data_IF_518609971337
#
_entry.id   IF_518609971337
#
_cell.length_a   1.000
_cell.length_b   1.000
_cell.length_c   1.000
_cell.angle_alpha   90.00
_cell.angle_beta   90.00
_cell.angle_gamma   90.00
#
_symmetry.space_group_name_H-M   'P 1'
#
loop_
_entity.id
_entity.type
_entity.pdbx_description
1 polymer ?
#
# COMPACT_ATOMS: atom_id res chain seq x y z
N UNK A 1 16.76 21.02 8.64
CA UNK A 1 17.02 20.65 7.83
C UNK A 1 17.22 20.94 6.13
N UNK A 2 17.66 21.48 5.34
CA UNK A 2 17.01 22.34 4.24
C UNK A 2 17.59 21.68 3.26
N UNK A 3 16.68 20.68 2.35
CA UNK A 3 16.80 19.98 0.81
C UNK A 3 17.46 21.09 0.02
N UNK A 4 18.76 21.23 -0.91
CA UNK A 4 18.67 21.24 -2.11
C UNK A 4 18.58 20.48 -2.91
N UNK A 5 17.63 20.41 -4.19
CA UNK A 5 18.13 19.82 -5.54
C UNK A 5 18.42 20.44 -6.58
N UNK A 6 19.73 19.75 -7.13
CA UNK A 6 20.19 20.59 -8.50
C UNK A 6 19.86 19.37 -9.45
N UNK A 7 19.11 19.84 -10.37
CA UNK A 7 18.98 19.46 -11.48
C UNK A 7 19.95 19.59 -12.79
N UNK A 8 20.73 18.28 -13.04
CA UNK A 8 21.44 18.32 -14.46
C UNK A 8 21.39 17.15 -15.02
N UNK A 9 21.18 17.43 -16.42
CA UNK A 9 20.93 16.38 -17.40
C UNK A 9 20.13 15.09 -17.13
N UNK A 10 18.99 14.71 -16.76
CA UNK A 10 19.06 13.50 -16.19
C UNK A 10 19.19 12.92 -15.64
N UNK A 11 20.48 13.24 -14.28
CA UNK A 11 21.29 12.65 -12.84
C UNK A 11 20.52 14.14 -11.76
N UNK A 12 20.08 13.56 -10.84
CA UNK A 12 19.52 13.95 -9.70
C UNK A 12 20.76 13.73 -8.48
N UNK A 13 21.47 14.67 -7.98
CA UNK A 13 22.56 14.69 -6.74
C UNK A 13 21.94 15.35 -5.84
N UNK A 14 22.20 14.74 -4.69
CA UNK A 14 21.59 15.00 -3.38
C UNK A 14 22.58 15.52 -2.66
N UNK A 15 23.00 16.64 -2.26
CA UNK A 15 23.58 17.17 -1.33
C UNK A 15 23.12 17.28 0.02
N UNK A 16 23.56 16.64 1.33
CA UNK A 16 23.47 17.03 2.35
C UNK A 16 24.93 17.55 3.37
N UNK A 17 24.18 18.59 4.10
CA UNK A 17 25.12 19.57 4.90
C UNK A 17 25.41 18.84 6.41
N UNK A 18 26.49 18.35 7.00
CA UNK A 18 27.10 18.16 8.12
C UNK A 18 26.98 19.28 8.71
N UNK A 19 26.49 19.78 9.16
CA UNK A 19 26.33 21.13 10.49
C UNK A 19 27.75 21.52 10.72
N UNK A 20 28.54 22.65 10.77
CA UNK A 20 29.24 23.04 11.39
C UNK A 20 29.35 24.42 11.03
N UNK A 21 28.96 25.40 12.39
CA UNK A 21 28.72 26.53 12.81
C UNK A 21 29.34 27.82 12.13
N UNK A 22 29.20 28.12 11.10
CA UNK A 22 29.83 29.41 10.28
C UNK A 22 28.81 30.59 10.58
N UNK A 23 29.65 31.87 10.29
CA UNK A 23 28.94 32.88 10.15
C UNK A 23 28.62 33.39 8.98
N UNK A 24 27.44 34.05 9.23
CA UNK A 24 26.08 34.77 8.39
C UNK A 24 26.91 35.80 6.92
N UNK A 25 27.43 34.97 5.94
CA UNK A 25 27.83 35.90 4.67
C UNK A 25 26.73 35.89 3.89
N UNK A 26 26.03 37.12 3.51
CA UNK A 26 25.03 36.83 2.59
C UNK A 26 25.10 36.60 1.39
N UNK A 27 24.53 36.14 0.77
CA UNK A 27 24.94 35.49 -0.61
C UNK A 27 24.02 36.35 -1.75
N UNK A 28 24.22 36.34 -2.71
CA UNK A 28 23.50 37.48 -3.53
C UNK A 28 22.43 36.57 -4.17
N UNK A 29 21.17 37.04 -4.54
CA UNK A 29 19.87 36.36 -5.07
C UNK A 29 20.65 35.66 -6.52
N UNK A 30 20.23 34.17 -6.66
CA UNK A 30 20.71 33.77 -7.86
C UNK A 30 19.70 33.42 -8.90
N UNK A 31 19.99 33.38 -10.14
CA UNK A 31 18.85 33.88 -10.85
C UNK A 31 19.83 33.10 -12.78
N UNK A 32 20.94 32.73 -12.18
CA UNK A 32 21.73 32.53 -13.33
C UNK A 32 22.43 30.83 -13.33
N UNK A 33 22.01 30.12 -13.84
CA UNK A 33 22.87 28.70 -14.22
C UNK A 33 24.40 28.92 -13.97
N UNK A 34 25.39 28.36 -12.73
CA UNK A 34 26.62 28.04 -12.90
C UNK A 34 27.12 27.26 -14.11
N UNK A 35 28.31 27.86 -15.04
CA UNK A 35 29.27 26.76 -15.52
C UNK A 35 30.10 25.54 -14.71
N UNK A 36 30.59 24.57 -15.66
CA UNK A 36 31.69 23.68 -14.90
C UNK A 36 32.43 24.10 -14.63
N UNK A 37 33.22 25.22 -15.22
CA UNK A 37 34.22 25.92 -15.06
C UNK A 37 34.10 26.97 -13.49
N UNK A 38 33.13 27.59 -12.97
CA UNK A 38 32.86 28.05 -12.16
C UNK A 38 32.63 27.44 -11.15
N UNK A 39 32.19 26.04 -11.17
CA UNK A 39 31.80 25.02 -10.04
C UNK A 39 33.45 24.89 -9.49
N UNK A 40 34.11 24.02 -10.20
CA UNK A 40 35.87 24.03 -9.64
C UNK A 40 36.95 24.88 -9.15
N UNK A 41 36.23 26.63 -9.71
CA UNK A 41 36.98 27.60 -8.92
C UNK A 41 36.27 28.33 -7.59
N UNK A 42 35.42 27.32 -6.90
CA UNK A 42 35.19 28.02 -5.63
C UNK A 42 35.72 26.66 -4.94
N UNK A 43 36.50 26.21 -4.66
CA UNK A 43 37.12 25.77 -3.38
C UNK A 43 37.03 24.99 -2.49
N UNK A 44 35.97 24.19 -2.92
CA UNK A 44 35.26 23.31 -1.69
C UNK A 44 36.42 22.22 -1.45
N UNK A 45 37.16 22.58 -0.61
CA UNK A 45 37.67 21.37 0.84
C UNK A 45 36.89 20.78 1.54
N UNK A 46 36.72 19.56 1.74
CA UNK A 46 36.31 18.23 2.43
C UNK A 46 34.53 18.39 2.16
N UNK A 47 33.77 18.12 0.75
CA UNK A 47 32.62 17.50 1.02
C UNK A 47 33.35 16.23 0.26
N UNK A 48 32.79 15.16 0.52
CA UNK A 48 33.09 13.71 0.04
C UNK A 48 31.72 13.84 -1.20
N UNK A 49 32.32 13.82 -2.05
CA UNK A 49 31.53 13.59 -3.49
C UNK A 49 31.58 12.27 -3.80
N UNK A 50 30.31 11.47 -3.47
CA UNK A 50 30.63 10.32 -4.07
C UNK A 50 29.86 10.88 -5.37
N UNK A 51 30.43 9.99 -6.64
CA UNK A 51 30.46 10.61 -7.95
C UNK A 51 30.22 8.70 -7.92
N UNK A 52 28.44 8.10 -7.82
CA UNK A 52 28.55 6.55 -8.36
C UNK A 52 28.79 6.75 -9.59
N UNK A 53 29.94 6.48 -10.30
CA UNK A 53 30.35 6.38 -12.14
C UNK A 53 28.53 6.15 -12.96
N UNK A 54 28.19 6.86 -13.60
CA UNK A 54 27.49 6.37 -14.61
C UNK A 54 28.51 5.69 -15.60
N UNK A 55 28.83 4.57 -15.30
CA UNK A 55 29.15 3.62 -16.54
C UNK A 55 28.30 3.82 -17.33
N UNK A 56 28.62 3.95 -18.79
CA UNK A 56 27.98 3.59 -20.13
C UNK A 56 27.78 2.33 -19.89
N UNK A 57 26.10 1.68 -19.38
CA UNK A 57 26.19 0.30 -20.33
C UNK A 57 26.03 0.26 -21.44
N UNK A 58 27.09 -0.23 -21.70
CA UNK A 58 27.48 -0.66 -23.36
C UNK A 58 26.09 -2.26 -23.26
N UNK A 59 25.05 -1.61 -24.45
CA UNK A 59 23.92 -2.19 -24.57
C UNK A 59 24.01 -3.87 -24.71
N UNK A 60 23.63 -4.62 -23.72
CA UNK A 60 23.63 -5.79 -23.42
C UNK A 60 21.85 -6.00 -23.50
N UNK A 61 21.31 -5.97 -25.04
CA UNK A 61 20.42 -6.78 -24.91
C UNK A 61 19.77 -7.65 -23.88
N UNK A 62 18.85 -6.86 -23.08
CA UNK A 62 18.12 -7.18 -22.09
C UNK A 62 17.16 -8.40 -22.83
N UNK A 63 17.97 -9.21 -23.20
CA UNK A 63 17.03 -10.60 -23.47
C UNK A 63 15.40 -10.46 -23.06
N UNK A 64 14.64 -10.23 -23.52
CA UNK A 64 13.03 -10.11 -23.37
C UNK A 64 12.99 -12.10 -23.12
N UNK A 65 13.04 -12.18 -22.01
CA UNK A 65 12.62 -14.01 -21.50
C UNK A 65 11.02 -13.74 -22.23
N UNK A 66 10.67 -13.97 -23.57
CA UNK A 66 9.56 -14.56 -23.98
C UNK A 66 8.64 -15.33 -23.23
N UNK A 67 8.03 -15.22 -22.60
CA UNK A 67 6.71 -15.98 -21.67
C UNK A 67 5.63 -15.42 -21.21
N UNK A 68 5.78 -14.06 -21.13
CA UNK A 68 4.37 -13.79 -20.70
C UNK A 68 3.54 -13.06 -22.37
N UNK A 69 2.69 -13.60 -22.69
CA UNK A 69 2.12 -13.56 -24.19
C UNK A 69 1.12 -11.80 -24.15
N UNK A 70 1.28 -10.85 -24.93
CA UNK A 70 0.79 -9.84 -24.86
C UNK A 70 -0.66 -9.60 -24.78
N UNK A 71 -1.40 -11.23 -24.89
CA UNK A 71 -2.75 -11.76 -25.09
C UNK A 71 -3.30 -11.30 -23.67
N UNK A 72 -4.25 -10.70 -23.76
CA UNK A 72 -5.04 -10.42 -22.53
C UNK A 72 -5.87 -11.64 -22.41
N UNK A 73 -5.40 -11.80 -20.23
CA UNK A 73 -5.81 -13.39 -19.76
C UNK A 73 -7.65 -13.32 -19.90
N UNK A 74 -8.14 -14.41 -20.01
CA UNK A 74 -9.70 -14.35 -19.75
C UNK A 74 -9.63 -14.57 -18.32
N UNK A 75 -10.86 -13.48 -17.83
CA UNK A 75 -11.14 -13.28 -16.30
C UNK A 75 -11.87 -14.30 -16.07
N UNK A 76 -11.43 -14.61 -14.25
CA UNK A 76 -11.91 -15.18 -13.43
C UNK A 76 -13.38 -14.95 -13.21
N UNK A 77 -14.31 -14.98 -12.45
CA UNK A 77 -15.12 -14.58 -11.91
C UNK A 77 -16.29 -13.75 -12.96
N UNK A 78 -16.77 -14.12 -13.93
CA UNK A 78 -17.56 -13.82 -14.53
C UNK A 78 -19.10 -14.40 -14.97
N UNK A 79 -19.91 -14.36 -15.68
CA UNK A 79 -20.63 -15.08 -16.45
C UNK A 79 -21.21 -14.38 -17.92
N UNK A 80 -21.32 -15.32 -18.70
CA UNK A 80 -22.09 -15.21 -20.00
C UNK A 80 -23.65 -14.90 -20.22
N UNK A 81 -23.91 -13.68 -20.90
CA UNK A 81 -25.61 -13.55 -20.62
C UNK A 81 -26.16 -14.32 -22.08
N UNK A 82 -27.15 -13.45 -22.33
CA UNK A 82 -27.42 -13.17 -23.82
C UNK A 82 -27.33 -12.04 -24.33
N UNK A 83 -26.94 -12.06 -25.70
CA UNK A 83 -26.57 -10.93 -26.65
C UNK A 83 -25.30 -11.03 -26.31
N UNK A 84 -24.12 -11.54 -25.98
CA UNK A 84 -22.59 -11.37 -25.70
C UNK A 84 -23.07 -10.66 -24.41
N UNK A 85 -23.45 -10.10 -23.82
CA UNK A 85 -23.17 -9.64 -22.42
C UNK A 85 -22.67 -10.17 -21.78
N UNK A 86 -21.78 -9.54 -20.88
CA UNK A 86 -21.09 -10.91 -19.50
C UNK A 86 -21.53 -10.03 -18.17
N UNK A 87 -21.40 -10.54 -16.96
CA UNK A 87 -21.18 -10.20 -15.91
C UNK A 87 -20.24 -10.48 -15.06
N UNK A 88 -19.45 -9.02 -14.53
CA UNK A 88 -18.54 -9.49 -13.99
C UNK A 88 -18.80 -9.43 -12.39
N UNK A 89 -18.06 -10.62 -11.57
CA UNK A 89 -18.44 -10.99 -10.28
C UNK A 89 -17.28 -10.53 -9.22
N UNK A 90 -16.23 -10.21 -9.69
CA UNK A 90 -15.26 -10.14 -9.06
C UNK A 90 -15.01 -9.23 -7.68
N UNK A 91 -15.98 -7.60 -7.48
CA UNK A 91 -16.40 -7.00 -7.02
C UNK A 91 -17.76 -6.46 -6.50
N UNK A 92 -18.83 -6.09 -5.69
CA UNK A 92 -19.83 -5.74 -5.30
C UNK A 92 -20.40 -4.59 -6.73
N UNK A 93 -19.71 -4.21 -7.39
CA UNK A 93 -20.47 -3.52 -8.40
C UNK A 93 -21.26 -4.31 -9.66
N UNK A 94 -20.67 -5.72 -9.71
CA UNK A 94 -21.58 -6.60 -10.42
C UNK A 94 -21.60 -6.18 -11.36
N UNK A 95 -20.68 -5.28 -12.94
CA UNK A 95 -20.83 -4.90 -13.95
C UNK A 95 -21.40 -5.49 -14.99
N UNK A 96 -22.27 -5.13 -15.36
CA UNK A 96 -23.05 -5.60 -16.51
C UNK A 96 -22.36 -5.42 -18.12
N UNK A 97 -21.48 -6.03 -18.73
CA UNK A 97 -20.45 -5.30 -19.77
C UNK A 97 -21.06 -5.62 -21.17
N UNK A 98 -21.07 -5.04 -22.03
CA UNK A 98 -21.36 -4.98 -23.75
C UNK A 98 -20.24 -5.07 -24.10
N UNK A 99 -20.33 -6.32 -25.34
CA UNK A 99 -19.06 -6.48 -26.41
C UNK A 99 -18.94 -5.37 -26.67
N UNK A 100 -17.38 -4.61 -26.43
CA UNK A 100 -16.87 -4.26 -26.56
C UNK A 100 -16.04 -2.63 -25.20
N UNK A 101 -17.31 -3.33 -24.71
CA UNK A 101 -17.50 -2.50 -23.28
C UNK A 101 -16.11 -2.94 -22.16
N UNK A 102 -15.93 -1.91 -21.12
CA UNK A 102 -15.70 -2.56 -20.12
C UNK A 102 -16.43 -2.15 -18.52
N UNK A 103 -15.97 -2.47 -17.48
CA UNK A 103 -16.64 -2.50 -16.12
C UNK A 103 -15.51 -1.05 -15.88
N UNK A 104 -16.33 -1.01 -14.64
CA UNK A 104 -16.55 0.49 -14.02
C UNK A 104 -14.80 0.65 -13.47
N UNK A 105 -13.87 -0.64 -13.63
CA UNK A 105 -12.07 -0.47 -12.85
C UNK A 105 -11.83 -0.23 -14.79
N UNK A 106 -12.40 -0.20 -15.54
CA UNK A 106 -11.47 0.13 -16.66
C UNK A 106 -10.52 -0.79 -16.93
N UNK A 107 -10.32 -1.91 -16.35
CA UNK A 107 -9.45 -3.02 -16.42
C UNK A 107 -9.71 -4.51 -17.13
N UNK A 108 -10.86 -4.79 -17.32
CA UNK A 108 -12.22 -5.65 -17.55
C UNK A 108 -12.63 -5.08 -18.84
N UNK A 109 -12.27 -6.07 -20.06
CA UNK A 109 -13.01 -5.84 -21.46
C UNK A 109 -13.90 -6.70 -21.49
N UNK A 110 -15.23 -6.79 -22.10
CA UNK A 110 -15.75 -8.15 -22.48
C UNK A 110 -15.62 -8.38 -24.42
N UNK A 111 -14.99 -9.00 -24.55
CA UNK A 111 -14.60 -9.01 -26.17
C UNK A 111 -15.67 -10.57 -26.87
N UNK A 112 -16.52 -10.49 -27.60
CA UNK A 112 -17.30 -11.17 -28.13
C UNK A 112 -17.81 -12.27 -27.28
N UNK A 113 -18.46 -11.71 -26.28
CA UNK A 113 -18.71 -12.49 -24.92
C UNK A 113 -18.15 -13.42 -24.38
N UNK A 114 -16.71 -12.88 -24.20
CA UNK A 114 -15.76 -13.37 -23.39
C UNK A 114 -15.02 -12.14 -22.59
N UNK A 115 -14.96 -12.22 -20.86
CA UNK A 115 -14.10 -11.25 -20.45
C UNK A 115 -13.05 -11.00 -20.08
N UNK A 116 -12.07 -10.25 -20.53
CA UNK A 116 -10.51 -10.45 -20.63
C UNK A 116 -10.39 -9.49 -18.98
N UNK A 117 -8.85 -9.97 -18.49
CA UNK A 117 -8.46 -8.56 -17.55
C UNK A 117 -7.40 -8.32 -18.47
N UNK A 118 -7.01 -6.64 -18.99
CA UNK A 118 -5.89 -6.34 -19.26
C UNK A 118 -5.35 -6.00 -18.56
N UNK A 119 -4.93 -6.22 -17.50
CA UNK A 119 -3.71 -5.83 -16.68
C UNK A 119 -3.09 -7.21 -16.27
N UNK A 120 -3.34 -8.18 -16.46
CA UNK A 120 -2.51 -9.72 -16.07
C UNK A 120 -1.42 -9.51 -16.22
N UNK A 121 -0.41 -9.38 -15.60
CA UNK A 121 1.49 -9.82 -16.03
C UNK A 121 1.44 -7.73 -16.31
N UNK A 122 0.75 -6.81 -16.55
CA UNK A 122 0.88 -5.34 -16.72
C UNK A 122 1.41 -4.62 -15.32
N UNK A 123 2.60 -4.94 -15.07
CA UNK A 123 3.15 -4.41 -14.08
C UNK A 123 3.35 -2.87 -14.11
N UNK A 124 2.71 -1.75 -13.43
CA UNK A 124 2.63 -0.16 -13.87
C UNK A 124 3.46 0.41 -12.56
N UNK A 125 3.30 -0.12 -11.38
CA UNK A 125 4.66 0.05 -10.74
C UNK A 125 4.90 -1.06 -9.84
N UNK A 126 6.31 -0.98 -9.39
CA UNK A 126 6.74 -2.04 -8.81
C UNK A 126 8.26 -1.23 -7.77
N UNK A 127 8.39 -1.62 -6.19
CA UNK A 127 9.05 -1.17 -5.41
C UNK A 127 9.41 -2.03 -4.50
N UNK A 128 10.64 -1.86 -3.80
CA UNK A 128 10.99 -2.51 -2.52
C UNK A 128 11.04 -1.79 -1.44
N UNK A 129 9.93 -1.95 -0.72
CA UNK A 129 9.58 -0.99 0.57
C UNK A 129 9.31 -2.47 1.97
N UNK A 130 9.73 -1.24 3.09
CA UNK A 130 9.45 -1.95 4.58
C UNK A 130 8.07 -2.47 4.48
N UNK A 131 8.07 -3.89 5.48
CA UNK A 131 6.46 -4.26 5.49
C UNK A 131 5.29 -2.89 6.33
N UNK A 132 6.06 -2.30 7.15
CA UNK A 132 5.54 -1.15 7.84
C UNK A 132 4.83 -0.40 6.99
N UNK A 133 5.71 0.50 6.06
CA UNK A 133 5.03 1.15 5.07
C UNK A 133 3.67 0.67 4.39
N UNK A 134 3.28 -0.57 4.38
CA UNK A 134 2.24 -1.07 3.96
C UNK A 134 0.58 -1.10 4.75
N UNK A 135 0.53 -0.47 5.77
CA UNK A 135 0.73 -0.62 7.16
C UNK A 135 0.05 -1.92 7.64
N UNK A 136 1.75 -3.14 8.03
CA UNK A 136 1.12 -4.32 8.60
C UNK A 136 2.43 -3.89 9.69
N UNK A 137 2.13 -4.05 10.69
CA UNK A 137 2.12 -4.01 12.23
C UNK A 137 3.00 -5.40 12.77
N UNK A 138 1.97 -6.13 12.47
CA UNK A 138 1.75 -7.54 13.36
C UNK A 138 1.89 -8.77 12.15
N UNK A 139 2.76 -8.73 10.92
CA UNK A 139 3.34 -9.59 9.98
C UNK A 139 4.79 -8.91 9.82
N UNK A 140 5.63 -10.02 10.09
CA UNK A 140 7.25 -9.83 10.30
C UNK A 140 7.89 -8.57 9.96
N UNK A 141 7.85 -8.04 11.55
CA UNK A 141 8.08 -6.56 11.83
C UNK A 141 9.77 -6.68 10.54
N UNK A 142 9.97 -6.09 10.49
CA UNK A 142 11.15 -5.56 9.78
C UNK A 142 11.72 -5.81 8.56
N UNK A 143 10.78 -6.45 7.94
CA UNK A 143 10.97 -6.85 6.63
C UNK A 143 10.81 -6.03 5.46
N UNK A 144 11.27 -6.83 4.19
CA UNK A 144 11.18 -6.34 3.08
C UNK A 144 9.63 -6.78 2.37
N UNK A 145 9.10 -5.88 1.77
CA UNK A 145 8.17 -6.19 0.50
C UNK A 145 8.47 -6.00 -0.65
N UNK A 146 8.26 -6.79 -1.75
CA UNK A 146 8.46 -6.22 -3.43
C UNK A 146 7.12 -5.91 -3.37
N UNK A 147 6.76 -4.45 -3.79
CA UNK A 147 5.34 -4.31 -4.04
C UNK A 147 5.05 -4.13 -5.47
N UNK A 148 3.63 -4.87 -5.87
CA UNK A 148 3.66 -4.49 -7.37
C UNK A 148 2.24 -3.93 -7.54
N UNK A 149 1.97 -3.24 -8.52
CA UNK A 149 0.57 -2.32 -8.74
C UNK A 149 0.44 -2.84 -10.43
N UNK A 150 -0.82 -2.73 -11.07
CA UNK A 150 -1.37 -2.44 -12.25
C UNK A 150 -1.92 -0.78 -12.27
N UNK A 151 -3.03 -0.83 -13.22
CA UNK A 151 -3.93 0.22 -13.41
C UNK A 151 -5.00 -0.11 -13.22
N UNK A 152 -5.62 1.30 -12.46
CA UNK A 152 -7.30 1.03 -12.21
C UNK A 152 -7.85 0.53 -10.74
N UNK A 153 -8.85 1.00 -10.33
CA UNK A 153 -9.61 0.74 -9.29
C UNK A 153 -10.68 0.32 -9.14
N UNK A 154 -11.28 -0.12 -8.39
CA UNK A 154 -13.33 -0.05 -8.16
C UNK A 154 -13.37 0.51 -7.44
N UNK A 155 -12.61 2.28 -7.07
CA UNK A 155 -13.34 3.19 -6.06
C UNK A 155 -12.80 4.48 -6.84
N UNK A 156 -13.14 5.28 -6.71
CA UNK A 156 -12.52 7.04 -7.49
C UNK A 156 -12.77 7.52 -5.94
N UNK A 157 -11.73 7.45 -5.04
CA UNK A 157 -11.23 7.85 -3.75
C UNK A 157 -11.13 10.00 -4.04
N UNK A 158 -11.87 10.93 -3.87
CA UNK A 158 -11.61 12.12 -4.09
C UNK A 158 -10.20 12.45 -3.23
N UNK A 159 -8.91 11.73 -2.58
CA UNK A 159 -7.93 11.94 -1.94
C UNK A 159 -7.27 10.55 -2.29
N UNK A 160 -7.09 10.09 -3.22
CA UNK A 160 -6.54 9.04 -3.65
C UNK A 160 -4.97 9.63 -3.94
N UNK A 161 -3.75 8.91 -3.27
CA UNK A 161 -2.29 9.12 -3.13
C UNK A 161 -1.89 8.83 -4.24
N UNK A 162 -2.53 7.57 -4.91
CA UNK A 162 -2.22 6.85 -6.08
C UNK A 162 -3.02 7.06 -7.36
N UNK A 163 -3.51 8.16 -7.37
CA UNK A 163 -4.35 8.12 -8.52
C UNK A 163 -4.34 8.32 -10.07
N UNK A 164 -2.85 9.02 -9.82
CA UNK A 164 -2.17 8.21 -11.33
C UNK A 164 -2.29 6.55 -11.79
N UNK A 165 -1.95 5.81 -10.86
CA UNK A 165 -2.19 4.41 -11.30
C UNK A 165 -3.80 3.81 -11.31
N UNK A 166 -3.96 4.22 -10.24
CA UNK A 166 -5.58 3.90 -9.80
C UNK A 166 -7.15 4.56 -10.62
N UNK A 167 -7.15 5.50 -11.14
CA UNK A 167 -7.58 6.41 -11.98
C UNK A 167 -7.22 6.31 -13.50
N UNK A 168 -6.22 5.57 -14.26
CA UNK A 168 -5.90 5.62 -15.19
C UNK A 168 -6.78 4.31 -15.96
N UNK A 169 -6.40 4.34 -17.44
CA UNK A 169 -6.60 2.80 -17.88
C UNK A 169 -4.91 2.34 -18.50
N UNK A 170 -5.55 0.93 -18.61
CA UNK A 170 -4.15 0.54 -18.66
C UNK A 170 -3.22 0.91 -19.80
N UNK A 171 -3.76 1.34 -20.96
CA UNK A 171 -3.43 1.84 -22.37
C UNK A 171 -2.60 3.23 -21.88
N UNK A 172 -3.15 4.23 -21.20
CA UNK A 172 -2.63 5.29 -20.72
C UNK A 172 -1.37 5.44 -19.38
N UNK A 173 -1.11 4.04 -19.01
CA UNK A 173 0.23 3.56 -18.08
C UNK A 173 1.19 3.71 -18.70
N UNK A 174 2.45 3.52 -18.86
CA UNK A 174 3.68 2.70 -19.45
C UNK A 174 3.60 1.66 -17.89
N UNK A 175 3.84 0.20 -18.68
CA UNK A 175 3.93 -1.05 -17.73
C UNK A 175 5.08 -1.65 -18.76
N UNK A 176 5.56 -2.58 -17.47
CA UNK A 176 6.62 -3.82 -17.74
C UNK A 176 5.56 -4.97 -17.91
N UNK A 177 6.17 -5.77 -18.51
CA UNK A 177 5.33 -7.58 -18.89
C UNK A 177 5.99 -8.36 -17.57
N UNK A 178 5.65 -8.57 -16.95
CA UNK A 178 6.00 -9.40 -15.62
C UNK A 178 4.88 -10.88 -15.83
N UNK A 179 5.81 -12.36 -15.80
CA UNK A 179 4.47 -13.55 -15.16
C UNK A 179 5.17 -13.44 -13.59
N UNK A 180 4.01 -14.29 -13.25
CA UNK A 180 3.79 -14.33 -11.44
C UNK A 180 5.69 -15.11 -10.93
N UNK A 181 6.11 -15.81 -12.29
CA UNK A 181 7.28 -16.30 -11.57
C UNK A 181 8.53 -15.10 -11.76
N UNK A 182 8.80 -14.31 -13.10
CA UNK A 182 9.44 -13.12 -12.49
C UNK A 182 9.41 -12.40 -11.83
N UNK A 183 7.77 -12.13 -10.88
CA UNK A 183 7.59 -10.92 -10.03
C UNK A 183 8.47 -11.78 -8.68
N UNK A 184 8.15 -13.62 -8.52
CA UNK A 184 8.71 -13.86 -7.64
C UNK A 184 10.45 -13.98 -7.34
N UNK A 185 10.82 -13.80 -8.70
CA UNK A 185 12.59 -13.59 -8.96
C UNK A 185 13.09 -12.96 -8.46
N UNK A 186 11.97 -11.57 -9.17
CA UNK A 186 12.36 -9.97 -8.51
C UNK A 186 12.35 -9.90 -6.63
N UNK A 187 11.66 -10.72 -6.22
CA UNK A 187 11.16 -10.59 -4.94
C UNK A 187 12.69 -11.44 -4.27
N UNK A 188 13.05 -12.23 -4.50
CA UNK A 188 14.11 -13.30 -4.05
C UNK A 188 15.33 -12.06 -4.03
N UNK A 189 15.65 -11.74 -5.54
CA UNK A 189 16.44 -10.69 -5.97
C UNK A 189 17.28 -9.44 -5.04
N UNK A 190 15.57 -9.17 -4.73
CA UNK A 190 16.20 -7.69 -3.84
C UNK A 190 15.99 -8.53 -2.39
N UNK A 191 16.09 -9.50 -1.46
CA UNK A 191 16.05 -9.96 -0.48
C UNK A 191 14.39 -9.73 0.48
N UNK A 192 13.45 -9.67 -0.57
CA UNK A 192 12.26 -9.46 0.13
C UNK A 192 11.54 -10.46 0.41
N UNK A 193 11.09 -10.89 1.55
CA UNK A 193 10.37 -12.07 2.37
C UNK A 193 8.95 -11.66 1.61
N UNK A 194 8.46 -10.83 1.21
CA UNK A 194 7.27 -10.58 0.89
C UNK A 194 7.20 -10.30 -0.43
N UNK A 195 5.96 -10.65 -1.19
CA UNK A 195 5.62 -9.72 -2.27
C UNK A 195 3.82 -8.95 -1.92
N UNK A 196 4.15 -7.89 -2.04
CA UNK A 196 2.89 -7.17 -1.54
C UNK A 196 2.32 -6.49 -2.92
N UNK A 197 0.58 -6.77 -3.11
CA UNK A 197 -0.20 -6.74 -3.91
C UNK A 197 -0.56 -5.15 -3.39
N UNK A 198 -0.60 -3.59 -4.03
CA UNK A 198 -0.61 -2.87 -3.41
C UNK A 198 -0.46 -1.46 -4.52
N UNK A 199 -0.69 -0.14 -3.92
CA UNK A 199 -0.81 1.10 -4.39
C UNK A 199 -2.08 1.22 -5.16
N UNK A 200 -2.62 0.69 -5.99
CA UNK A 200 -3.80 0.72 -6.63
C UNK A 200 -4.89 -0.67 -6.38
N UNK A 201 -5.73 -0.84 -7.12
CA UNK A 201 -6.70 -1.91 -6.09
C UNK A 201 -6.38 -3.41 -6.12
N UNK A 202 -5.81 -4.62 -5.92
CA UNK A 202 -5.51 -5.85 -6.06
C UNK A 202 -6.78 -6.49 -6.25
N UNK A 203 -7.98 -5.98 -6.16
CA UNK A 203 -9.49 -6.79 -6.57
C UNK A 203 -9.79 -7.21 -8.06
N UNK A 204 -8.98 -5.48 -8.38
CA UNK A 204 -8.93 -5.22 -10.26
C UNK A 204 -7.88 -6.16 -11.08
N UNK A 205 -6.88 -6.55 -10.67
CA UNK A 205 -6.38 -7.50 -10.55
C UNK A 205 -5.84 -8.80 -9.91
N UNK A 206 -7.07 -9.78 -9.44
CA UNK A 206 -6.93 -10.24 -8.70
C UNK A 206 -6.15 -11.84 -8.99
N UNK A 207 -6.44 -11.83 -10.51
CA UNK A 207 -6.27 -13.44 -11.33
C UNK A 207 -4.41 -13.34 -11.04
N UNK A 208 -4.11 -12.05 -11.50
CA UNK A 208 -2.45 -12.10 -11.66
C UNK A 208 -1.93 -11.75 -9.76
N UNK A 209 -2.49 -11.36 -8.84
CA UNK A 209 -2.43 -11.39 -7.73
C UNK A 209 -2.13 -12.97 -6.93
N UNK A 210 -3.61 -13.50 -7.66
CA UNK A 210 -3.51 -15.00 -7.04
C UNK A 210 -1.98 -15.55 -7.40
N UNK A 211 -1.81 -15.50 -9.02
CA UNK A 211 -1.15 -16.26 -10.06
C UNK A 211 0.50 -16.15 -9.25
N UNK A 212 0.76 -14.21 -8.90
CA UNK A 212 1.55 -14.36 -8.17
C UNK A 212 2.18 -15.09 -6.72
N UNK A 213 0.98 -14.93 -5.91
CA UNK A 213 1.00 -15.62 -4.36
C UNK A 213 1.27 -16.71 -4.79
N UNK A 214 0.95 -17.90 -5.71
CA UNK A 214 0.87 -19.09 -5.90
C UNK A 214 2.24 -18.99 -6.03
N UNK A 215 3.01 -18.75 -7.26
CA UNK A 215 4.19 -18.96 -7.66
C UNK A 215 5.68 -18.53 -6.51
N UNK A 216 4.72 -17.79 -5.55
CA UNK A 216 5.76 -17.14 -4.57
C UNK A 216 5.73 -18.02 -3.46
N UNK A 217 4.38 -19.14 -3.06
CA UNK A 217 4.67 -20.05 -2.36
C UNK A 217 5.72 -20.94 -2.37
N UNK A 218 5.66 -21.47 -3.66
CA UNK A 218 6.82 -22.06 -4.22
C UNK A 218 7.87 -21.76 -4.09
N UNK A 219 8.31 -21.02 -4.04
CA UNK A 219 9.70 -20.44 -3.15
C UNK A 219 10.46 -19.89 -2.07
N UNK A 220 8.98 -20.15 -1.29
CA UNK A 220 8.91 -19.61 0.67
C UNK A 220 8.83 -18.11 0.19
N UNK A 221 8.68 -16.94 -0.82
CA UNK A 221 8.17 -16.03 -0.46
C UNK A 221 6.60 -15.87 -0.66
N UNK A 222 6.28 -15.34 0.81
CA UNK A 222 4.60 -15.07 1.03
C UNK A 222 4.16 -13.95 0.27
N UNK A 223 2.56 -13.35 0.08
CA UNK A 223 1.95 -13.03 -0.35
C UNK A 223 1.24 -12.22 1.11
N UNK A 224 1.43 -10.16 0.21
CA UNK A 224 -0.13 -9.65 0.90
C UNK A 224 -0.85 -8.87 0.39
N UNK A 225 -1.27 -8.64 0.40
CA UNK A 225 -3.10 -7.96 -0.25
C UNK A 225 -2.72 -6.33 0.74
N UNK A 226 -2.57 -5.33 -0.04
CA UNK A 226 -3.40 -4.08 0.48
C UNK A 226 -4.27 -3.23 0.02
N UNK A 227 -5.66 -3.47 0.30
CA UNK A 227 -6.89 -3.07 -0.63
C UNK A 227 -7.95 -2.23 0.25
N UNK A 228 -9.05 -2.23 -0.68
CA UNK A 228 -10.29 -0.87 0.19
C UNK A 228 -11.79 -2.08 0.55
N UNK A 229 -10.86 -3.37 0.37
CA UNK A 229 -11.58 -4.73 0.83
C UNK A 229 -13.56 -4.63 -0.05
N UNK A 230 -13.16 -4.07 -1.31
CA UNK A 230 -14.48 -4.34 -1.70
C UNK A 230 -14.05 -4.89 -2.78
N UNK A 231 -14.56 -6.06 -2.45
CA UNK A 231 -14.48 -7.86 -2.86
C UNK A 231 -15.39 -8.72 -3.07
N UNK A 232 -15.83 -9.20 -4.17
CA UNK A 232 -16.75 -10.46 -3.47
C UNK A 232 -15.98 -12.12 -2.91
N UNK A 233 -17.18 -12.73 -2.50
CA UNK A 233 -17.02 -13.82 -1.65
C UNK A 233 -16.37 -14.69 -2.36
N UNK A 234 -16.57 -14.88 -3.98
CA UNK A 234 -15.75 -15.90 -4.32
C UNK A 234 -14.39 -15.65 -4.60
N UNK A 235 -13.88 -14.35 -5.04
CA UNK A 235 -12.59 -14.06 -5.21
C UNK A 235 -11.71 -14.02 -4.05
N UNK A 236 -12.42 -13.25 -2.73
CA UNK A 236 -11.67 -13.49 -2.01
C UNK A 236 -11.71 -14.92 -1.06
N UNK A 237 -11.83 -16.04 -1.13
CA UNK A 237 -11.98 -16.57 -0.49
C UNK A 237 -10.79 -17.57 -1.43
N UNK A 238 -10.82 -17.44 -2.84
CA UNK A 238 -9.23 -18.01 -3.77
C UNK A 238 -8.42 -17.18 -3.67
N UNK A 239 -8.45 -15.90 -3.03
CA UNK A 239 -7.26 -15.49 -2.86
C UNK A 239 -6.63 -15.71 -1.55
N UNK A 240 -7.65 -16.11 -0.54
CA UNK A 240 -6.86 -16.25 0.77
C UNK A 240 -6.50 -17.37 0.87
N UNK A 241 -6.66 -18.46 -0.10
CA UNK A 241 -5.85 -19.76 -0.08
C UNK A 241 -3.89 -19.43 -0.39
N UNK A 242 -3.85 -18.68 -0.87
CA UNK A 242 -2.47 -18.60 -1.18
C UNK A 242 -1.41 -17.11 0.03
N UNK A 243 -2.29 -16.14 0.15
CA UNK A 243 -2.13 -14.88 0.75
C UNK A 243 -1.63 -15.71 2.96
N UNK A 244 -0.42 -14.73 3.04
CA UNK A 244 -0.09 -14.56 4.37
C UNK A 244 -0.99 -13.54 5.49
N UNK A 245 -1.49 -12.59 4.83
CA UNK A 245 -2.18 -11.53 5.11
C UNK A 245 -3.09 -10.68 4.36
N UNK A 246 -4.06 -9.84 4.74
CA UNK A 246 -4.72 -9.20 4.03
C UNK A 246 -5.19 -7.60 4.97
N UNK A 247 -4.59 -6.31 4.66
CA UNK A 247 -4.89 -4.41 5.16
C UNK A 247 -5.87 -4.50 4.18
N UNK A 248 -7.29 -3.66 5.04
CA UNK A 248 -8.16 -3.24 4.54
C UNK A 248 -8.23 -2.05 4.97
N UNK A 249 -8.26 -1.13 3.65
CA UNK A 249 -8.20 0.08 4.09
C UNK A 249 -9.75 0.44 4.20
N UNK A 250 -10.10 0.60 5.54
CA UNK A 250 -11.38 0.71 6.67
C UNK A 250 -11.37 2.54 6.49
N UNK A 251 -12.34 2.93 5.16
CA UNK A 251 -12.08 4.15 5.31
C UNK A 251 -12.92 5.43 5.73
N UNK A 252 -14.05 5.05 6.44
CA UNK A 252 -14.84 5.46 7.43
C UNK A 252 -16.01 4.26 8.30
N UNK A 253 -16.60 4.45 8.66
CA UNK A 253 -18.32 4.02 9.58
C UNK A 253 -18.97 4.51 8.61
N UNK A 254 -18.83 5.72 8.10
CA UNK A 254 -20.21 6.81 7.65
C UNK A 254 -20.64 6.33 6.21
N UNK A 255 -21.93 5.45 5.87
CA UNK A 255 -22.00 5.38 4.54
C UNK A 255 -22.03 6.08 3.67
N UNK A 256 -22.27 7.72 3.80
CA UNK A 256 -22.58 8.96 2.63
C UNK A 256 -20.58 8.84 2.47
N UNK A 257 -19.80 8.95 3.45
CA UNK A 257 -18.60 9.11 3.13
C UNK A 257 -18.38 7.97 2.00
N UNK A 258 -18.28 7.04 2.08
CA UNK A 258 -18.05 5.90 1.15
C UNK A 258 -19.19 6.20 -0.39
N UNK A 259 -19.97 6.41 -0.38
CA UNK A 259 -20.49 7.04 -1.27
C UNK A 259 -20.19 7.99 -1.84
N UNK A 260 -20.14 9.37 -1.16
CA UNK A 260 -19.59 10.41 -1.81
C UNK A 260 -18.54 10.98 -2.25
N UNK A 261 -17.42 10.52 -1.30
CA UNK A 261 -16.16 10.50 -1.32
C UNK A 261 -15.02 9.29 -1.92
N UNK A 262 -15.36 7.87 -1.39
CA UNK A 262 -14.69 6.97 -2.50
C UNK A 262 -15.42 6.68 -3.54
N UNK A 263 -16.81 6.63 -3.99
CA UNK A 263 -17.79 6.19 -4.65
C UNK A 263 -18.01 4.90 -4.93
N UNK A 264 -18.15 3.96 -3.50
CA UNK A 264 -18.07 2.77 -3.29
C UNK A 264 -19.37 2.46 -2.23
N UNK A 265 -19.25 1.54 -1.69
CA UNK A 265 -20.42 0.96 -0.44
C UNK A 265 -19.78 0.72 0.90
N UNK A 266 -20.10 1.11 1.83
CA UNK A 266 -19.25 0.63 2.95
C UNK A 266 -20.06 -0.88 3.69
N UNK A 267 -21.07 -1.41 3.36
CA UNK A 267 -21.42 -2.65 3.82
C UNK A 267 -20.43 -3.80 3.29
N UNK A 268 -20.45 -4.14 2.10
CA UNK A 268 -19.83 -5.03 1.71
C UNK A 268 -18.14 -5.08 1.72
N UNK A 269 -17.58 -3.67 2.39
CA UNK A 269 -16.28 -3.67 3.37
C UNK A 269 -16.29 -4.26 4.58
N UNK A 270 -17.58 -4.12 5.33
CA UNK A 270 -17.62 -4.96 6.65
C UNK A 270 -17.73 -6.43 6.50
N UNK A 271 -18.63 -6.97 5.13
CA UNK A 271 -18.70 -8.22 5.07
C UNK A 271 -17.49 -8.95 4.57
N UNK A 272 -16.78 -8.07 3.96
CA UNK A 272 -15.05 -8.66 3.65
C UNK A 272 -13.86 -8.84 4.69
N UNK A 273 -14.17 -8.03 5.97
CA UNK A 273 -13.40 -7.97 6.79
C UNK A 273 -14.28 -9.16 7.93
N UNK A 274 -15.29 -9.05 8.21
CA UNK A 274 -15.66 -10.11 8.77
C UNK A 274 -14.99 -11.85 8.25
N UNK A 275 -15.43 -11.84 6.57
CA UNK A 275 -14.97 -12.92 5.93
C UNK A 275 -13.99 -13.43 6.11
N UNK A 276 -12.42 -12.29 6.47
CA UNK A 276 -11.36 -12.56 6.47
C UNK A 276 -11.21 -13.41 7.36
N UNK A 277 -11.80 -12.71 9.07
CA UNK A 277 -11.85 -13.15 10.12
C UNK A 277 -12.20 -14.83 9.93
N UNK A 278 -13.50 -15.21 9.67
CA UNK A 278 -13.92 -16.16 9.21
C UNK A 278 -13.19 -17.67 8.47
N UNK A 279 -11.89 -17.12 7.28
CA UNK A 279 -11.03 -17.59 6.80
C UNK A 279 -10.21 -17.92 7.15
N UNK A 280 -9.77 -17.06 8.90
CA UNK A 280 -8.90 -17.62 9.48
C UNK A 280 -7.32 -16.15 8.76
N UNK A 281 -7.49 -15.84 7.62
CA UNK A 281 -6.62 -14.66 7.08
C UNK A 281 -6.20 -13.71 7.81
N UNK A 282 -4.91 -13.65 8.57
CA UNK A 282 -4.36 -12.01 9.04
C UNK A 282 -4.92 -10.58 8.38
N UNK A 283 -5.65 -10.29 9.48
CA UNK A 283 -6.21 -8.68 8.79
C UNK A 283 -5.63 -7.73 9.76
N UNK A 284 -5.34 -6.51 9.06
CA UNK A 284 -5.31 -5.10 9.97
C UNK A 284 -5.94 -4.59 9.13
N UNK A 285 -6.36 -3.23 10.19
CA UNK A 285 -7.60 -2.32 9.45
C UNK A 285 -6.75 -0.76 9.23
N UNK A 286 -7.11 -0.08 8.06
CA UNK A 286 -6.49 1.39 8.21
C UNK A 286 -7.38 2.28 7.73
N UNK A 287 -7.53 3.53 8.80
CA UNK A 287 -8.52 4.51 8.84
C UNK A 287 -7.43 5.55 7.98
N UNK A 288 -7.70 6.38 6.71
CA UNK A 288 -7.41 7.67 6.62
C UNK A 288 -8.35 8.44 6.97
N UNK A 289 -7.77 9.67 8.17
CA UNK A 289 -8.49 10.19 8.97
C UNK A 289 -8.65 11.71 8.67
N UNK A 290 -9.53 12.02 7.62
CA UNK A 290 -9.86 13.12 6.87
C UNK A 290 -10.28 14.56 7.71
N UNK A 291 -9.97 15.38 7.88
CA UNK A 291 -10.42 16.20 8.81
C UNK A 291 -12.57 17.05 7.98
N UNK A 292 -13.16 17.10 8.91
CA UNK A 292 -14.17 17.21 8.68
C UNK A 292 -15.38 16.40 8.05
N UNK A 293 -14.34 15.10 7.28
CA UNK A 293 -15.32 14.15 6.23
C UNK A 293 -15.71 12.85 7.52
N UNK A 294 -14.65 12.50 8.09
CA UNK A 294 -14.74 10.89 8.59
C UNK A 294 -13.31 11.10 10.18
N UNK A 295 -13.72 12.48 10.74
CA UNK A 295 -12.96 12.50 11.80
C UNK A 295 -13.50 12.69 13.17
N UNK A 296 -15.12 12.34 13.42
CA UNK A 296 -16.02 12.63 14.11
C UNK A 296 -16.30 11.65 15.32
N UNK A 297 -16.22 12.32 16.30
CA UNK A 297 -16.00 10.71 17.60
C UNK A 297 -17.21 9.99 17.64
N UNK A 298 -18.26 10.19 16.98
CA UNK A 298 -19.52 8.91 16.88
C UNK A 298 -18.90 8.13 15.29
N UNK A 299 -17.83 8.84 14.38
CA UNK A 299 -17.89 7.55 13.33
C UNK A 299 -16.48 6.44 14.39
N UNK A 300 -16.34 7.25 15.00
CA UNK A 300 -14.98 6.29 16.05
C UNK A 300 -15.63 5.41 17.18
N UNK A 301 -16.53 5.97 17.25
CA UNK A 301 -17.23 5.33 18.13
C UNK A 301 -17.93 3.74 17.44
N UNK A 302 -18.61 4.05 16.90
CA UNK A 302 -19.57 3.32 15.89
C UNK A 302 -18.58 2.35 15.26
N UNK A 303 -17.41 2.94 14.64
CA UNK A 303 -16.31 1.82 14.31
C UNK A 303 -15.97 0.93 15.20
N UNK A 304 -15.90 1.27 16.63
CA UNK A 304 -14.99 0.29 17.75
C UNK A 304 -15.95 -0.81 18.04
N UNK A 305 -17.67 -0.16 18.56
CA UNK A 305 -17.74 -0.79 18.64
C UNK A 305 -18.78 -1.99 17.53
N UNK A 306 -18.41 -1.85 15.88
CA UNK A 306 -18.89 -2.99 15.32
C UNK A 306 -17.31 -4.03 15.09
N UNK A 307 -16.09 -3.32 15.32
CA UNK A 307 -14.69 -4.02 15.48
C UNK A 307 -14.85 -4.98 16.55
N UNK A 308 -15.31 -4.40 17.94
CA UNK A 308 -16.08 -4.99 18.62
C UNK A 308 -16.66 -6.03 18.94
N UNK A 309 -17.42 -6.04 18.20
CA UNK A 309 -18.78 -7.34 18.16
C UNK A 309 -18.78 -8.36 17.09
N UNK A 310 -17.94 -7.72 16.07
CA UNK A 310 -17.97 -8.92 14.74
C UNK A 310 -16.36 -9.47 14.06
N UNK A 311 -15.62 -8.53 14.85
CA UNK A 311 -13.61 -9.07 14.81
C UNK A 311 -12.98 -9.13 15.75
N UNK A 312 -13.66 -8.12 16.48
CA UNK A 312 -13.42 -8.65 18.37
C UNK A 312 -11.56 -7.73 18.41
N UNK A 313 -11.48 -8.00 19.90
CA UNK A 313 -9.98 -7.23 20.44
C UNK A 313 -9.05 -7.06 19.57
N UNK A 314 -8.55 -8.15 19.03
CA UNK A 314 -7.22 -8.50 18.85
C UNK A 314 -6.64 -8.10 17.07
N UNK A 315 -7.35 -7.21 16.28
CA UNK A 315 -7.74 -7.08 15.08
C UNK A 315 -6.31 -5.35 15.28
N UNK A 316 -5.76 -5.22 14.65
CA UNK A 316 -4.81 -4.40 14.62
C UNK A 316 -5.82 -2.94 13.95
N UNK A 317 -6.39 -2.11 14.50
CA UNK A 317 -6.24 -0.45 13.64
C UNK A 317 -5.35 0.42 13.71
N UNK A 318 -5.01 1.29 12.07
CA UNK A 318 -4.26 2.38 12.10
C UNK A 318 -4.88 3.36 11.92
N UNK A 319 -4.42 4.63 12.65
CA UNK A 319 -5.33 5.99 12.17
C UNK A 319 -4.37 6.74 11.73
N UNK A 320 -4.35 7.04 9.95
CA UNK A 320 -2.88 7.53 9.42
C UNK A 320 -3.46 8.83 8.89
N UNK A 321 -2.70 9.74 9.49
CA UNK A 321 -2.41 11.35 8.75
C UNK A 321 -3.15 11.67 7.44
N UNK A 322 -3.88 12.20 7.39
CA UNK A 322 -4.21 12.90 5.77
C UNK A 322 -3.78 13.89 5.61
N UNK A 323 -3.16 13.95 4.04
CA UNK A 323 -2.19 15.19 3.75
C UNK A 323 -3.07 15.54 2.58
N UNK A 324 -3.51 16.77 2.14
CA UNK A 324 -4.10 16.87 0.89
C UNK A 324 -3.58 16.32 -0.31
N UNK A 325 -4.38 15.84 -1.09
CA UNK A 325 -4.30 15.46 -2.51
C UNK A 325 -5.12 15.16 -3.15
N UNK A 326 -4.80 15.12 -4.90
CA UNK A 326 -5.67 14.74 -5.62
C UNK A 326 -7.14 16.17 -6.19
N UNK A 327 -8.00 15.44 -5.64
CA UNK A 327 -9.49 15.87 -5.43
C UNK A 327 -9.56 17.08 -4.38
N UNK A 328 -8.68 16.73 -3.22
CA UNK A 328 -9.20 17.14 -1.66
C UNK A 328 -7.86 18.07 -1.28
N UNK A 329 -7.53 18.95 -2.32
CA UNK A 329 -6.35 20.04 -1.70
C UNK A 329 -6.43 21.00 -0.97
N UNK A 330 -8.32 20.81 -0.64
CA UNK A 330 -9.05 22.79 0.04
C UNK A 330 -8.69 22.18 1.60
N UNK A 331 -8.69 20.57 1.96
CA UNK A 331 -8.79 20.36 3.36
C UNK A 331 -7.16 20.60 4.16
N UNK A 332 -7.23 21.15 5.60
CA UNK A 332 -6.08 20.37 6.05
C UNK A 332 -5.46 19.29 6.28
N UNK A 333 -4.19 19.31 6.72
CA UNK A 333 -3.38 18.10 7.50
C UNK A 333 -3.82 17.71 8.66
N UNK A 334 -4.51 16.48 9.05
CA UNK A 334 -4.86 16.42 9.94
C UNK A 334 -4.15 16.10 11.00
N UNK A 335 -4.68 17.30 12.14
CA UNK A 335 -4.15 17.16 13.50
C UNK A 335 -3.85 16.15 14.33
N UNK A 336 -2.41 15.66 14.72
CA UNK A 336 -2.11 15.02 15.15
C UNK A 336 -2.79 14.29 16.14
N UNK A 337 -3.39 15.21 17.19
CA UNK A 337 -4.51 15.27 18.36
C UNK A 337 -5.78 14.40 18.23
N UNK A 338 -6.25 14.78 16.86
CA UNK A 338 -7.24 14.20 15.83
C UNK A 338 -6.84 12.27 16.05
N UNK A 339 -5.42 12.07 15.93
CA UNK A 339 -5.41 10.89 15.31
C UNK A 339 -5.40 9.92 16.86
N UNK A 340 -4.62 10.64 18.08
CA UNK A 340 -4.75 10.31 19.28
C UNK A 340 -5.77 10.48 19.91
N UNK A 341 -6.66 10.85 19.69
CA UNK A 341 -7.81 10.82 20.50
C UNK A 341 -8.70 9.39 19.79
N UNK A 342 -8.69 9.77 17.82
CA UNK A 342 -9.30 8.36 17.62
C UNK A 342 -8.98 6.98 18.17
N UNK A 343 -7.37 6.85 18.50
CA UNK A 343 -6.63 5.50 18.99
C UNK A 343 -7.14 5.47 20.33
N UNK A 344 -7.03 6.53 21.62
CA UNK A 344 -8.08 6.44 22.78
C UNK A 344 -9.32 5.90 22.49
N UNK A 345 -10.38 6.50 21.59
CA UNK A 345 -11.47 5.87 21.69
C UNK A 345 -11.70 4.23 21.75
N UNK A 346 -10.81 3.97 20.77
CA UNK A 346 -11.23 2.25 20.68
C UNK A 346 -10.26 1.67 21.22
N UNK A 347 -8.73 2.71 21.97
CA UNK A 347 -8.47 1.87 22.87
C UNK A 347 -9.58 1.44 24.23
N UNK A 348 -9.98 2.32 24.65
CA UNK A 348 -11.64 2.60 25.71
C UNK A 348 -12.28 1.24 25.48
N UNK A 349 -12.57 1.29 24.17
CA UNK A 349 -13.48 0.14 23.92
C UNK A 349 -12.91 -1.46 23.66
N UNK A 350 -11.70 -1.59 23.85
CA UNK A 350 -11.08 -3.00 24.14
C UNK A 350 -10.44 -3.40 23.30
N UNK A 351 -10.56 -2.47 22.13
CA UNK A 351 -9.21 -3.28 20.74
C UNK A 351 -7.73 -2.76 21.45
N UNK A 352 -7.05 -3.66 21.30
CA UNK A 352 -6.30 -3.90 22.13
C UNK A 352 -4.77 -3.52 21.20
N UNK A 353 -4.69 -3.24 19.82
CA UNK A 353 -3.70 -2.71 19.15
C UNK A 353 -4.44 -1.57 18.58
N UNK A 354 -4.15 -0.54 18.69
CA UNK A 354 -4.38 1.27 17.92
C UNK A 354 -3.20 1.95 17.59
N UNK A 355 -3.23 1.77 16.73
CA UNK A 355 -1.80 2.70 16.03
C UNK A 355 -2.03 4.26 14.86
N UNK A 356 -0.93 5.01 15.32
CA UNK A 356 -1.34 6.65 14.93
C UNK A 356 -0.07 6.05 13.86
N UNK A 357 -0.25 6.52 12.54
CA UNK A 357 0.32 6.47 11.48
C UNK A 357 0.40 7.91 10.61
N UNK A 358 1.29 7.86 9.33
CA UNK A 358 2.03 8.58 9.33
C UNK A 358 2.38 10.08 10.04
N UNK A 359 2.87 10.12 11.13
CA UNK A 359 3.34 10.76 12.01
C UNK A 359 4.80 10.27 12.68
N UNK A 360 5.68 10.40 11.38
CA UNK A 360 7.08 10.16 11.75
C UNK A 360 7.82 10.34 12.91
N UNK A 361 8.40 9.12 13.83
CA UNK A 361 8.52 8.56 15.09
C UNK A 361 7.68 9.24 16.01
N UNK A 362 5.98 8.75 15.75
CA UNK A 362 5.20 9.16 16.90
C UNK A 362 5.29 7.69 17.74
N UNK A 363 5.32 7.76 19.22
CA UNK A 363 5.36 6.98 20.10
C UNK A 363 3.91 5.73 19.81
N UNK A 364 2.79 6.19 19.50
CA UNK A 364 1.90 5.25 19.21
C UNK A 364 2.17 4.26 17.65
N UNK A 365 2.99 4.17 16.96
CA UNK A 365 3.64 3.97 15.98
C UNK A 365 4.32 2.36 16.51
N UNK A 366 4.88 2.28 17.87
CA UNK A 366 5.16 1.30 18.53
C UNK A 366 4.19 0.31 18.92
N UNK A 367 4.84 -1.32 19.39
CA UNK A 367 3.83 -2.08 19.18
C UNK A 367 4.08 -2.10 20.85
N UNK A 368 3.03 -1.88 21.64
CA UNK A 368 2.61 -2.18 23.14
C UNK A 368 2.26 -3.82 23.78
N UNK A 369 2.69 -4.45 24.63
CA UNK A 369 2.01 -5.28 25.49
C UNK A 369 0.86 -4.92 25.91
N UNK A 370 -0.42 -5.99 25.93
CA UNK A 370 -1.97 -5.44 26.35
C UNK A 370 -2.06 -6.18 27.71
N UNK A 371 -0.52 -7.04 28.10
CA UNK A 371 -0.75 -7.43 29.42
C UNK A 371 -0.06 -6.30 30.18
N UNK A 372 1.05 -6.12 29.98
CA UNK A 372 2.49 -5.41 30.98
C UNK A 372 2.65 -4.26 30.40
N UNK A 373 1.51 -3.69 29.18
CA UNK A 373 1.99 -2.17 28.65
C UNK A 373 3.50 -1.85 28.00
N UNK A 374 4.45 -2.66 28.28
CA UNK A 374 5.67 -2.24 27.73
C UNK A 374 5.78 -2.33 26.13
N UNK A 375 6.79 -1.50 25.79
CA UNK A 375 7.16 -1.60 24.49
C UNK A 375 7.62 -2.81 23.35
N UNK A 376 6.57 -3.54 23.01
CA UNK A 376 7.44 -5.21 22.75
C UNK A 376 8.04 -4.95 21.20
N UNK A 377 7.60 -3.77 20.28
CA UNK A 377 8.50 -3.88 19.18
C UNK A 377 8.66 -1.76 18.85
N UNK A 378 9.63 -2.10 18.80
CA UNK A 378 10.23 -0.30 18.78
C UNK A 378 9.83 -0.22 17.38
N UNK A 379 8.99 1.12 16.81
CA UNK A 379 9.05 2.00 15.62
C UNK A 379 9.87 3.06 15.32
N UNK A 380 10.75 3.42 14.81
CA UNK A 380 10.90 4.96 14.63
C UNK A 380 10.95 5.52 13.70
N UNK A 381 11.93 6.55 12.92
CA UNK A 381 11.35 7.58 12.11
C UNK A 381 11.39 6.36 10.64
N UNK A 382 11.01 6.89 9.68
CA UNK A 382 11.35 6.05 8.25
C UNK A 382 10.79 4.96 8.13
N UNK A 383 9.77 4.43 8.67
CA UNK A 383 9.56 2.66 9.07
C UNK A 383 10.10 1.63 9.66
N UNK A 384 11.49 2.34 10.25
CA UNK A 384 12.41 1.40 10.63
C UNK A 384 11.43 0.87 11.94
N UNK A 385 12.30 -0.54 12.09
CA UNK A 385 11.95 -1.14 13.39
C UNK A 385 13.65 -1.15 14.17
N UNK A 386 13.14 -0.68 15.60
CA UNK A 386 14.14 -1.07 16.17
C UNK A 386 14.29 -2.15 17.03
N UNK A 387 14.79 -2.40 18.62
CA UNK A 387 14.75 -3.40 18.86
C UNK A 387 13.05 -4.12 19.77
N UNK A 388 13.30 -5.16 19.39
CA UNK A 388 11.73 -6.50 19.41
C UNK A 388 11.94 -7.38 20.83
N UNK A 389 11.38 -7.29 21.60
CA UNK A 389 11.19 -7.70 22.82
C UNK A 389 10.13 -9.28 22.88
N UNK A 390 10.00 -9.63 21.62
CA UNK A 390 9.23 -10.92 21.42
C UNK A 390 9.68 -12.49 21.07
N UNK A 391 9.60 -13.21 21.60
CA UNK A 391 10.03 -14.32 21.53
C UNK A 391 8.41 -15.62 21.01
N UNK A 392 9.11 -16.02 19.63
CA UNK A 392 8.27 -17.07 19.43
C UNK A 392 6.47 -16.53 19.19
N UNK A 393 6.07 -15.16 19.02
CA UNK A 393 4.66 -14.42 18.82
C UNK A 393 4.24 -14.11 20.22
N UNK A 394 5.22 -14.45 21.60
CA UNK A 394 4.60 -14.40 22.63
C UNK A 394 5.67 -12.92 23.60
N UNK A 395 5.21 -12.10 24.00
CA UNK A 395 5.85 -11.11 25.03
C UNK A 395 6.94 -11.22 25.50
N UNK A 396 7.67 -11.29 25.90
CA UNK A 396 9.52 -11.18 26.21
C UNK A 396 9.41 -10.79 27.84
N UNK A 397 8.75 -10.25 28.42
CA UNK A 397 8.18 -9.62 29.67
C UNK A 397 7.43 -10.13 31.07
N UNK A 398 6.09 -10.41 29.94
CA UNK A 398 5.22 -11.40 31.05
C UNK A 398 4.59 -12.56 30.34
N UNK A 399 5.28 -13.06 29.05
CA UNK A 399 4.67 -14.18 28.36
C UNK A 399 3.47 -14.20 27.51
N UNK A 400 2.67 -13.23 27.87
CA UNK A 400 1.44 -13.35 26.84
C UNK A 400 1.83 -13.66 25.53
N UNK A 401 0.64 -13.96 24.50
CA UNK A 401 0.46 -14.21 23.56
C UNK A 401 0.11 -13.19 22.86
N UNK A 402 0.77 -12.95 21.39
CA UNK A 402 0.65 -11.24 20.81
C UNK A 402 0.31 -12.07 19.54
N UNK A 403 -0.92 -11.80 19.14
CA UNK A 403 -1.65 -12.08 17.84
C UNK A 403 -1.10 -11.74 16.89
N UNK A 404 -0.34 -12.24 15.67
CA UNK A 404 0.17 -11.47 14.36
C UNK A 404 0.78 -13.24 13.92
N UNK A 405 1.24 -12.46 12.41
CA UNK A 405 2.21 -13.43 11.64
C UNK A 405 3.77 -12.81 12.00
N UNK A 406 4.24 -14.02 12.91
CA UNK A 406 5.76 -13.67 13.40
C UNK A 406 6.77 -14.28 12.81
N UNK A 407 6.49 -15.39 12.30
CA UNK A 407 7.47 -16.30 11.25
C UNK A 407 6.14 -16.65 10.32
N UNK A 408 6.99 -17.08 8.93
CA UNK A 408 6.17 -18.23 7.60
C UNK A 408 7.20 -19.34 7.38
#
# INVERSE_FOLDING_TARGET
MKKHILLLDNCSVYIYNTGMKSERKQLPAWSDAISRRQFLALGVSSAAVVCIGCEKANGRDVSTSSGASDVPKEARFYEKLSDKLVQCHVCPRNCVIKDGGRGFCRTRENDDGTLFSLVYGKVAANNVDPVEKKPFFHVLPGSLAYSIATAGCNFWCKFCQNYQLSQSKPEELHSITMSPEHVTEEAQRSGSQLIACTYNEPTVFTEFAYDCAKAGLEKGIHSVIVSNGYINAAPLERLSEVIAAYKVDFKAFSKTFYKEVTGGERDPVLETIKRLKKLGVWTELVHLTIPTLNDNEKDFEGMADWIMGEVGPDVPVHFTRFHPMYLLTNLPVTPVSTLERARDILMDRGIKFVYVGNVPGHPGESTYCPGCGKNIIERGYGYTVGAIHMKNGTCAYCGISIPGVWSL
#
